data_IF_217081706382
#
_entry.id   IF_217081706382
#
_cell.length_a   1.000
_cell.length_b   1.000
_cell.length_c   1.000
_cell.angle_alpha   90.00
_cell.angle_beta   90.00
_cell.angle_gamma   90.00
#
_symmetry.space_group_name_H-M   'P 1'
#
loop_
_entity.id
_entity.type
_entity.pdbx_description
1 polymer ?
#
# COMPACT_ATOMS: atom_id res chain seq x y z
N UNK A 1 19.78 26.72 4.69
CA UNK A 1 18.27 25.61 4.69
C UNK A 1 18.61 24.32 4.38
N UNK A 2 17.89 23.54 5.27
CA UNK A 2 17.77 22.20 4.77
C UNK A 2 16.43 22.08 4.35
N UNK A 3 15.93 21.62 3.71
CA UNK A 3 14.40 21.38 3.27
C UNK A 3 14.26 19.99 4.03
N UNK A 4 13.28 20.14 4.85
CA UNK A 4 12.84 18.58 5.38
C UNK A 4 12.21 17.83 3.86
N UNK A 5 12.90 16.24 3.75
CA UNK A 5 12.53 15.52 2.58
C UNK A 5 11.23 14.89 3.54
N UNK A 6 10.36 15.13 2.64
CA UNK A 6 9.13 14.25 3.19
C UNK A 6 9.06 12.76 3.05
N UNK A 7 9.89 11.92 3.46
CA UNK A 7 9.89 10.68 3.62
C UNK A 7 8.20 10.00 3.09
N UNK A 8 7.93 10.52 1.88
CA UNK A 8 5.99 10.64 1.86
C UNK A 8 5.44 9.12 2.04
N UNK A 9 5.17 8.78 3.44
CA UNK A 9 3.84 7.59 3.67
C UNK A 9 2.75 8.17 2.85
N UNK A 10 2.38 7.45 2.12
CA UNK A 10 1.00 7.43 1.61
C UNK A 10 0.04 6.28 2.02
N UNK A 11 -1.25 7.20 2.23
CA UNK A 11 -2.31 6.28 2.93
C UNK A 11 -3.57 6.42 2.42
N UNK A 12 -4.02 5.57 2.09
CA UNK A 12 -4.92 5.12 1.68
C UNK A 12 -6.05 4.29 1.77
N UNK A 13 -7.64 4.52 1.86
CA UNK A 13 -8.60 4.03 2.56
C UNK A 13 -9.70 3.20 0.78
N UNK A 14 -10.20 2.32 1.73
CA UNK A 14 -11.29 1.83 0.71
C UNK A 14 -11.09 1.77 -0.47
N UNK A 15 -9.51 1.23 -0.73
CA UNK A 15 -8.88 1.42 -1.95
C UNK A 15 -9.35 0.06 -3.01
N UNK A 16 -9.26 -0.30 -3.97
CA UNK A 16 -8.93 -1.54 -4.70
C UNK A 16 -7.81 -1.93 -4.79
N UNK A 17 -7.44 -2.84 -4.28
CA UNK A 17 -5.38 -3.50 -4.82
C UNK A 17 -5.49 -4.69 -5.02
N UNK A 18 -4.51 -4.91 -5.84
CA UNK A 18 -4.42 -6.61 -6.58
C UNK A 18 -2.78 -7.04 -6.31
N UNK A 19 -2.59 -7.73 -5.32
CA UNK A 19 -1.15 -8.22 -5.24
C UNK A 19 -1.16 -9.11 -6.36
N UNK A 20 0.14 -9.55 -6.67
CA UNK A 20 0.72 -9.45 -7.69
C UNK A 20 1.11 -11.49 -7.42
N UNK A 21 1.80 -11.73 -6.26
CA UNK A 21 2.23 -12.91 -5.56
C UNK A 21 1.90 -12.82 -4.11
N UNK A 22 1.28 -13.97 -3.83
CA UNK A 22 0.14 -14.48 -4.22
C UNK A 22 -0.63 -13.30 -5.21
N UNK A 23 -1.17 -14.03 -6.20
CA UNK A 23 -2.51 -13.23 -7.24
C UNK A 23 -3.25 -13.25 -6.48
N UNK A 24 -4.05 -11.98 -6.35
CA UNK A 24 -5.26 -11.70 -5.25
C UNK A 24 -5.57 -10.51 -5.37
N UNK A 25 -7.19 -10.16 -5.39
CA UNK A 25 -7.44 -8.85 -5.36
C UNK A 25 -8.29 -8.57 -3.98
N UNK A 26 -8.47 -7.49 -3.85
CA UNK A 26 -8.77 -6.70 -2.36
C UNK A 26 -9.76 -5.68 -3.26
N UNK A 27 -11.21 -5.51 -2.23
CA UNK A 27 -11.78 -4.60 -3.43
C UNK A 27 -12.24 -3.27 -1.79
N UNK A 28 -11.70 -3.53 -0.53
CA UNK A 28 -11.83 -2.40 0.20
C UNK A 28 -11.03 -2.53 1.20
N UNK A 29 -9.80 -2.23 1.01
CA UNK A 29 -8.58 -2.30 1.34
C UNK A 29 -7.74 -0.74 2.17
N UNK A 30 -7.36 -1.23 3.54
CA UNK A 30 -6.58 0.21 3.79
C UNK A 30 -5.21 -0.25 3.36
N UNK A 31 -4.63 0.87 2.82
CA UNK A 31 -2.58 0.65 2.05
C UNK A 31 -1.94 2.30 2.54
N UNK A 32 -0.81 1.42 3.28
CA UNK A 32 -0.24 2.69 3.52
C UNK A 32 1.00 2.25 3.11
N UNK A 33 1.89 3.15 2.25
CA UNK A 33 3.14 2.97 1.33
C UNK A 33 4.25 3.97 1.67
N UNK A 34 5.39 3.75 1.85
CA UNK A 34 6.25 4.75 1.90
C UNK A 34 7.39 4.49 0.67
N UNK A 35 7.12 5.29 -0.85
CA UNK A 35 8.15 5.18 -1.73
C UNK A 35 9.32 4.82 -1.12
N UNK A 36 10.10 5.42 -0.43
CA UNK A 36 11.54 5.49 0.24
C UNK A 36 12.06 4.07 0.12
N UNK A 37 10.99 3.32 1.16
CA UNK A 37 11.25 1.70 1.29
C UNK A 37 10.88 0.93 0.75
N UNK A 38 10.05 1.25 -0.16
CA UNK A 38 9.41 0.37 -1.33
C UNK A 38 8.38 -0.52 -0.95
N UNK A 39 7.86 -0.67 0.76
CA UNK A 39 7.41 -1.55 1.14
C UNK A 39 5.57 -0.96 1.07
N UNK A 40 4.96 -1.95 1.19
CA UNK A 40 3.17 -1.37 0.86
C UNK A 40 2.94 -2.38 2.40
N UNK A 41 2.29 -2.07 3.37
CA UNK A 41 1.34 -2.40 4.52
C UNK A 41 -0.13 -2.11 3.65
N UNK A 42 -0.66 -3.67 4.08
CA UNK A 42 -1.75 -3.31 3.53
C UNK A 42 -3.01 -4.44 4.40
N UNK A 43 -4.32 -4.11 5.15
CA UNK A 43 -4.69 -4.32 5.95
C UNK A 43 -5.90 -4.52 5.09
N UNK A 44 -6.54 -5.75 5.49
CA UNK A 44 -8.19 -6.09 4.80
C UNK A 44 -9.10 -6.06 5.76
N UNK A 45 -10.23 -6.07 5.51
CA UNK A 45 -11.33 -5.86 6.22
C UNK A 45 -11.68 -7.02 7.11
N UNK A 46 -11.05 -8.17 7.27
CA UNK A 46 -10.56 -9.50 8.29
C UNK A 46 -9.35 -8.83 9.18
N UNK A 47 -9.00 -7.60 9.27
CA UNK A 47 -7.72 -6.74 10.08
C UNK A 47 -6.94 -8.07 9.86
N UNK A 48 -6.42 -8.71 8.78
CA UNK A 48 -5.24 -9.28 8.57
C UNK A 48 -4.33 -8.20 8.02
N UNK A 49 -3.03 -8.19 8.62
CA UNK A 49 -2.05 -7.21 8.09
C UNK A 49 -1.10 -7.90 7.01
N UNK A 50 -0.95 -7.46 5.85
CA UNK A 50 -0.08 -7.84 4.72
C UNK A 50 0.91 -7.19 4.36
N UNK A 51 2.22 -7.81 4.27
CA UNK A 51 3.43 -6.79 4.19
C UNK A 51 4.21 -7.27 2.64
N UNK A 52 4.39 -6.19 1.65
CA UNK A 52 4.76 -6.73 0.51
C UNK A 52 5.15 -5.84 -0.47
N UNK A 53 5.99 -6.15 -1.22
CA UNK A 53 6.76 -4.97 -2.11
C UNK A 53 5.69 -4.22 -2.81
N UNK A 54 6.30 -2.91 -3.44
CA UNK A 54 5.54 -1.94 -3.98
C UNK A 54 5.46 -2.77 -5.76
N UNK A 55 6.47 -3.39 -6.06
CA UNK A 55 6.61 -4.12 -7.10
C UNK A 55 5.68 -5.27 -7.28
N UNK A 56 4.95 -5.67 -5.99
CA UNK A 56 4.17 -6.76 -6.46
C UNK A 56 2.43 -6.12 -5.83
N UNK A 57 1.96 -4.93 -6.05
CA UNK A 57 1.14 -4.77 -5.80
C UNK A 57 0.35 -3.29 -7.62
N UNK A 58 -0.57 -3.65 -7.40
CA UNK A 58 -1.54 -2.22 -8.09
C UNK A 58 -2.32 -1.61 -7.03
N UNK A 59 -2.12 -0.15 -7.08
CA UNK A 59 -3.40 0.39 -6.20
C UNK A 59 -4.14 1.27 -7.27
N UNK A 60 -5.30 0.78 -7.16
CA UNK A 60 -6.16 1.64 -8.09
C UNK A 60 -7.16 2.66 -6.88
N UNK A 61 -6.45 4.21 -7.67
CA UNK A 61 -6.64 5.06 -6.61
C UNK A 61 -7.57 5.85 -8.02
N UNK A 62 -8.77 7.08 -7.53
CA UNK A 62 -9.29 7.83 -8.18
C UNK A 62 -8.93 9.34 -8.45
#
# INVERSE_FOLDING_TARGET
MRKIEHYATNYYENVKIMIIAPSMTLEQATVEYCLASGYVKVETQEQKTLITHISNVVIEVD
#
